data_IF_734683931674
#
_entry.id   IF_734683931674
#
_cell.length_a   1.000
_cell.length_b   1.000
_cell.length_c   1.000
_cell.angle_alpha   90.00
_cell.angle_beta   90.00
_cell.angle_gamma   90.00
#
_symmetry.space_group_name_H-M   'P 1'
#
loop_
_entity.id
_entity.type
_entity.pdbx_description
1 polymer ?
#
# COMPACT_ATOMS: atom_id res chain seq x y z
N UNK A 1 -15.32 -17.89 -14.64
CA UNK A 1 -14.18 -17.17 -15.77
C UNK A 1 -14.75 -15.78 -15.83
N UNK A 2 -13.75 -14.90 -16.29
CA UNK A 2 -14.40 -13.68 -16.16
C UNK A 2 -15.31 -13.53 -16.96
N UNK A 3 -16.49 -12.34 -16.77
CA UNK A 3 -17.51 -11.86 -16.70
C UNK A 3 -18.00 -11.19 -17.83
N UNK A 4 -17.29 -11.42 -19.17
CA UNK A 4 -17.13 -10.55 -20.01
C UNK A 4 -18.29 -10.46 -20.79
N UNK A 5 -19.36 -11.25 -20.75
CA UNK A 5 -21.06 -10.76 -21.25
C UNK A 5 -21.30 -10.50 -19.62
N UNK A 6 -21.92 -9.16 -19.38
CA UNK A 6 -22.43 -8.44 -18.55
C UNK A 6 -23.70 -9.11 -17.93
N UNK A 7 -24.68 -9.09 -18.81
CA UNK A 7 -25.89 -9.24 -19.30
C UNK A 7 -25.92 -10.97 -18.07
N UNK A 8 -25.38 -11.70 -18.29
CA UNK A 8 -25.67 -12.92 -17.88
C UNK A 8 -24.65 -13.27 -17.00
N UNK A 9 -24.16 -12.34 -16.47
CA UNK A 9 -23.58 -12.31 -15.24
C UNK A 9 -23.57 -11.55 -13.63
N UNK A 10 -24.74 -10.77 -14.32
CA UNK A 10 -24.88 -9.89 -12.88
C UNK A 10 -24.79 -10.33 -11.99
N UNK A 11 -25.66 -11.65 -11.35
CA UNK A 11 -25.52 -12.35 -9.70
C UNK A 11 -23.92 -12.12 -9.28
N UNK A 12 -22.72 -12.41 -9.62
CA UNK A 12 -21.58 -12.54 -9.96
C UNK A 12 -21.09 -11.32 -9.56
N UNK A 13 -21.25 -10.35 -10.86
CA UNK A 13 -21.16 -8.59 -10.73
C UNK A 13 -21.46 -8.13 -9.62
N UNK A 14 -23.02 -8.02 -8.95
CA UNK A 14 -23.05 -7.75 -8.08
C UNK A 14 -22.52 -7.87 -7.02
N UNK A 15 -22.60 -9.31 -6.68
CA UNK A 15 -21.10 -9.87 -5.33
C UNK A 15 -20.00 -9.02 -5.25
N UNK A 16 -19.33 -9.18 -6.56
CA UNK A 16 -17.94 -8.04 -7.06
C UNK A 16 -18.19 -6.56 -6.34
N UNK A 17 -19.44 -6.12 -6.73
CA UNK A 17 -19.79 -4.75 -6.55
C UNK A 17 -19.69 -4.46 -5.02
N UNK A 18 -20.48 -5.67 -4.29
CA UNK A 18 -20.48 -5.48 -2.56
C UNK A 18 -19.22 -5.87 -2.31
N UNK A 19 -18.30 -6.37 -2.98
CA UNK A 19 -16.78 -6.63 -2.01
C UNK A 19 -16.07 -5.48 -2.05
N UNK A 20 -16.14 -5.02 -3.16
CA UNK A 20 -15.80 -3.03 -3.41
C UNK A 20 -16.18 -2.49 -2.36
N UNK A 21 -17.19 -2.28 -2.59
CA UNK A 21 -18.08 -1.09 -1.34
C UNK A 21 -17.93 -1.55 0.32
N UNK A 22 -17.46 -3.25 0.67
CA UNK A 22 -17.14 -3.63 1.83
C UNK A 22 -15.46 -2.85 2.05
N UNK A 23 -14.91 -3.09 0.86
CA UNK A 23 -13.33 -2.76 1.09
C UNK A 23 -13.47 -0.85 0.95
N UNK A 24 -14.22 -0.26 0.36
CA UNK A 24 -14.39 1.03 0.74
C UNK A 24 -14.63 1.78 1.62
N UNK A 25 -15.56 1.35 2.01
CA UNK A 25 -16.52 1.40 3.74
C UNK A 25 -15.52 1.54 5.03
N UNK A 26 -14.78 -0.18 4.60
CA UNK A 26 -13.77 -0.12 5.93
C UNK A 26 -12.59 0.32 5.71
N UNK A 27 -11.67 0.61 4.80
CA UNK A 27 -10.86 1.30 4.43
C UNK A 27 -10.55 2.82 4.29
N UNK A 28 -11.78 3.27 3.98
CA UNK A 28 -11.95 4.99 3.84
C UNK A 28 -11.85 5.17 2.67
N UNK A 29 -11.51 4.54 1.64
CA UNK A 29 -11.36 5.10 0.11
C UNK A 29 -11.84 4.84 -0.74
N UNK A 30 -11.85 5.86 -1.67
CA UNK A 30 -12.60 6.09 -3.09
C UNK A 30 -13.12 5.52 -3.62
N UNK A 31 -12.16 4.53 -3.92
CA UNK A 31 -12.41 3.01 -5.42
C UNK A 31 -11.29 1.95 -4.46
N UNK A 32 -12.34 0.58 -4.95
CA UNK A 32 -11.78 -0.65 -4.63
C UNK A 32 -11.61 -1.77 -5.54
N UNK A 33 -10.44 -2.06 -6.10
CA UNK A 33 -11.08 -3.28 -7.38
C UNK A 33 -11.61 -4.87 -6.90
N UNK A 34 -11.98 -5.24 -7.90
CA UNK A 34 -12.48 -6.92 -7.36
C UNK A 34 -11.35 -7.77 -7.28
N UNK A 35 -10.74 -7.59 -6.07
CA UNK A 35 -9.58 -8.53 -5.61
C UNK A 35 -8.50 -8.13 -6.69
N UNK A 36 -6.86 -9.02 -5.74
CA UNK A 36 -5.63 -9.00 -5.85
C UNK A 36 -5.26 -10.24 -5.97
N UNK A 37 -4.47 -10.90 -5.96
CA UNK A 37 -4.26 -12.44 -5.60
C UNK A 37 -3.94 -12.58 -4.04
N UNK A 38 -3.16 -12.39 -3.10
CA UNK A 38 -2.40 -12.16 -1.99
C UNK A 38 -1.94 -10.40 -1.53
N UNK A 39 -1.26 -10.75 -0.54
CA UNK A 39 -1.48 -9.50 0.30
C UNK A 39 0.20 -8.99 -0.72
N UNK A 40 1.02 -10.08 -0.62
CA UNK A 40 2.99 -9.74 -0.89
C UNK A 40 2.59 -9.61 -2.40
N UNK A 41 1.64 -9.74 -3.11
CA UNK A 41 1.27 -8.98 -4.69
C UNK A 41 0.70 -8.19 -4.62
N UNK A 42 -0.17 -7.38 -3.64
CA UNK A 42 -0.98 -6.45 -3.68
C UNK A 42 -0.30 -5.03 -2.93
N UNK A 43 0.63 -5.57 -2.03
CA UNK A 43 1.72 -4.66 -1.34
C UNK A 43 2.73 -4.26 -2.88
N UNK A 44 3.09 -5.03 -3.43
CA UNK A 44 4.10 -4.71 -4.49
C UNK A 44 3.24 -4.11 -6.06
N UNK A 45 1.95 -4.52 -5.78
CA UNK A 45 1.39 -3.38 -7.10
C UNK A 45 0.95 -2.08 -6.31
N UNK A 46 0.74 -1.99 -5.17
CA UNK A 46 0.78 -0.36 -4.21
C UNK A 46 2.06 0.51 -4.50
N UNK A 47 3.33 -0.25 -4.34
CA UNK A 47 4.49 0.20 -4.81
C UNK A 47 4.37 0.27 -5.93
N UNK A 48 4.37 -0.27 -7.13
CA UNK A 48 4.55 -0.02 -8.44
C UNK A 48 3.65 1.12 -8.87
N UNK A 49 2.40 0.75 -8.28
CA UNK A 49 1.60 2.37 -8.76
C UNK A 49 2.35 3.20 -8.67
N UNK A 50 2.34 3.61 -6.95
CA UNK A 50 2.91 4.62 -6.59
C UNK A 50 4.12 5.45 -7.46
N UNK A 51 5.22 4.00 -8.14
CA UNK A 51 6.16 4.35 -8.82
C UNK A 51 5.93 5.15 -10.18
N UNK A 52 4.47 4.56 -10.37
CA UNK A 52 4.11 4.70 -12.13
C UNK A 52 3.59 6.26 -11.70
N UNK A 53 2.46 6.20 -10.27
CA UNK A 53 1.86 7.72 -10.96
C UNK A 53 2.67 9.01 -9.71
N UNK A 54 4.29 8.55 -9.65
CA UNK A 54 5.11 9.60 -8.97
C UNK A 54 5.23 10.89 -9.88
N UNK A 55 5.07 11.75 -9.48
CA UNK A 55 5.12 13.61 -10.15
C UNK A 55 6.37 13.33 -10.99
N UNK A 56 6.11 14.21 -12.09
CA UNK A 56 7.15 14.47 -13.20
C UNK A 56 8.75 14.48 -12.35
N UNK A 57 8.30 15.71 -11.70
CA UNK A 57 9.54 16.39 -11.01
C UNK A 57 10.80 15.72 -10.68
N UNK A 58 9.89 14.30 -9.32
CA UNK A 58 10.31 13.18 -8.92
C UNK A 58 10.94 12.12 -9.14
N UNK A 59 9.73 12.27 -10.81
CA UNK A 59 11.02 11.31 -11.62
C UNK A 59 12.00 11.89 -12.35
N UNK A 60 12.15 12.69 -12.81
CA UNK A 60 13.61 13.87 -13.15
C UNK A 60 14.36 13.69 -12.14
N UNK A 61 13.93 14.16 -11.12
CA UNK A 61 15.33 13.93 -10.06
C UNK A 61 15.70 12.66 -9.25
N UNK A 62 14.63 11.37 -10.12
CA UNK A 62 15.85 10.25 -9.89
C UNK A 62 15.21 9.20 -8.70
N UNK A 63 13.95 10.03 -7.92
CA UNK A 63 13.59 9.47 -6.78
C UNK A 63 12.83 7.71 -6.63
N UNK A 64 13.71 7.26 -6.29
CA UNK A 64 13.56 5.78 -6.62
C UNK A 64 13.62 4.82 -5.38
N UNK A 65 13.63 5.46 -4.40
CA UNK A 65 13.43 4.87 -2.97
C UNK A 65 12.33 4.71 -2.58
N UNK A 66 11.88 3.36 -1.99
CA UNK A 66 10.70 2.61 -1.52
C UNK A 66 10.64 2.36 0.02
N UNK A 67 10.14 2.61 0.88
CA UNK A 67 10.56 2.41 2.20
C UNK A 67 9.52 1.54 2.99
N UNK A 68 9.97 0.69 3.30
CA UNK A 68 8.93 -0.54 3.94
C UNK A 68 9.48 -0.70 5.61
N UNK A 69 8.25 -0.32 6.12
CA UNK A 69 8.31 -0.71 7.89
C UNK A 69 9.06 -2.11 8.10
N UNK A 70 9.74 -2.16 8.80
CA UNK A 70 10.44 -3.18 9.78
C UNK A 70 9.23 -4.52 10.34
N UNK A 71 8.27 -3.38 10.87
CA UNK A 71 7.08 -4.75 11.63
C UNK A 71 6.46 -5.82 10.27
N UNK A 72 6.44 -5.00 9.06
CA UNK A 72 5.85 -6.14 7.83
C UNK A 72 6.19 -7.36 8.10
N UNK A 73 5.15 -8.16 7.46
CA UNK A 73 4.87 -9.73 7.19
C UNK A 73 6.31 -10.09 6.69
N UNK A 74 6.87 -11.15 6.89
CA UNK A 74 8.39 -11.57 5.88
C UNK A 74 7.73 -12.10 4.75
N UNK A 75 7.11 -12.84 4.35
CA UNK A 75 6.59 -13.22 2.96
C UNK A 75 6.06 -11.79 1.92
N UNK A 76 5.75 -10.64 2.55
CA UNK A 76 4.78 -9.88 2.35
C UNK A 76 6.38 -8.80 1.26
N UNK A 77 7.34 -8.83 2.44
CA UNK A 77 8.49 -8.38 1.74
C UNK A 77 9.17 -8.87 1.06
N UNK A 78 9.08 -10.23 1.34
CA UNK A 78 10.35 -10.90 0.04
C UNK A 78 9.65 -10.86 -1.42
N UNK A 79 8.39 -10.87 -1.07
CA UNK A 79 7.46 -10.44 -2.51
C UNK A 79 8.11 -9.44 -3.26
N UNK A 80 7.96 -8.24 -2.50
CA UNK A 80 8.23 -6.67 -2.96
C UNK A 80 9.91 -6.38 -3.28
N UNK A 81 10.85 -7.17 -2.23
CA UNK A 81 11.87 -7.44 -2.84
C UNK A 81 11.74 -7.93 -4.06
N UNK A 82 11.52 -8.91 -4.26
CA UNK A 82 11.64 -9.47 -5.91
C UNK A 82 11.14 -8.88 -6.94
N UNK A 83 9.92 -8.38 -7.15
CA UNK A 83 9.49 -7.14 -7.85
C UNK A 83 10.02 -5.61 -8.36
N UNK A 84 10.46 -5.20 -6.92
CA UNK A 84 11.24 -4.05 -6.60
C UNK A 84 12.67 -4.03 -7.45
N UNK A 85 13.53 -5.60 -7.62
CA UNK A 85 14.50 -5.55 -8.35
C UNK A 85 14.45 -5.60 -9.41
N UNK A 86 13.40 -5.83 -10.18
CA UNK A 86 13.16 -5.72 -11.91
C UNK A 86 12.26 -4.18 -12.15
N UNK A 87 12.01 -3.27 -10.69
CA UNK A 87 11.27 -1.96 -11.67
C UNK A 87 12.73 -1.20 -10.98
N UNK A 88 13.93 -1.13 -11.07
CA UNK A 88 15.14 -0.13 -10.59
C UNK A 88 14.37 0.49 -9.44
N UNK A 89 13.69 0.26 -8.24
CA UNK A 89 13.34 0.61 -7.14
C UNK A 89 14.00 0.05 -6.09
N UNK A 90 14.29 0.67 -5.30
CA UNK A 90 15.52 0.66 -4.08
C UNK A 90 14.53 0.49 -3.01
N UNK A 91 14.73 -0.61 -2.41
CA UNK A 91 13.75 -1.00 -1.21
C UNK A 91 14.69 -0.86 0.06
N UNK A 92 14.10 -0.01 0.95
CA UNK A 92 14.75 -0.02 2.20
C UNK A 92 14.04 -0.11 3.49
N UNK A 93 14.14 -1.14 4.33
CA UNK A 93 13.45 -1.45 5.13
C UNK A 93 14.15 -0.83 6.59
N UNK A 94 13.02 0.01 7.14
CA UNK A 94 13.34 1.17 8.20
C UNK A 94 12.72 0.94 9.56
N UNK A 95 13.00 0.97 10.79
CA UNK A 95 11.84 1.37 12.01
C UNK A 95 10.61 2.08 11.55
N UNK A 96 9.19 1.90 11.87
CA UNK A 96 8.33 2.47 12.03
C UNK A 96 8.84 4.28 12.65
N UNK A 97 9.41 4.28 13.67
CA UNK A 97 10.09 5.51 14.47
C UNK A 97 10.91 6.26 13.25
N UNK A 98 12.20 5.92 12.60
CA UNK A 98 12.63 5.96 11.73
C UNK A 98 12.16 6.70 10.64
N UNK A 99 11.39 6.28 9.83
CA UNK A 99 10.80 6.19 8.84
C UNK A 99 10.84 7.44 7.93
N UNK A 100 10.27 8.79 9.04
CA UNK A 100 10.03 10.19 8.33
C UNK A 100 11.14 10.50 9.04
N UNK A 101 11.82 10.43 9.29
CA UNK A 101 13.27 11.24 9.44
C UNK A 101 13.91 10.59 8.41
N UNK A 102 14.31 9.34 7.77
CA UNK A 102 14.99 9.11 6.60
C UNK A 102 14.05 9.52 5.38
N UNK A 103 13.02 9.40 5.29
CA UNK A 103 11.94 10.18 4.47
C UNK A 103 12.09 11.59 4.45
N UNK A 104 12.73 12.32 5.24
CA UNK A 104 13.10 13.97 4.97
C UNK A 104 14.65 14.22 4.43
N UNK A 105 15.12 12.52 4.55
CA UNK A 105 16.23 12.79 3.86
C UNK A 105 16.57 12.93 2.07
N UNK A 106 15.57 12.50 1.54
CA UNK A 106 14.78 12.87 0.08
C UNK A 106 14.90 11.70 -1.13
N UNK A 107 15.02 11.63 -2.26
CA UNK A 107 14.80 10.48 -2.75
C UNK A 107 13.89 9.11 -2.51
N UNK A 108 12.83 9.50 -1.80
CA UNK A 108 11.68 8.32 -1.27
C UNK A 108 10.50 9.43 -2.40
N UNK A 109 10.06 8.14 -2.68
CA UNK A 109 8.51 8.30 -3.78
C UNK A 109 7.49 7.28 -2.88
N UNK A 110 7.66 7.08 -2.06
CA UNK A 110 6.32 5.96 -1.13
C UNK A 110 6.81 5.52 0.02
N UNK A 111 6.15 4.89 0.97
CA UNK A 111 6.32 3.76 1.96
C UNK A 111 4.89 2.62 2.01
N UNK A 112 5.51 1.64 2.49
CA UNK A 112 4.54 0.46 3.13
C UNK A 112 4.43 0.65 4.71
N UNK A 113 3.78 0.55 5.60
CA UNK A 113 3.54 0.58 6.26
C UNK A 113 2.50 -0.91 6.72
N UNK A 114 2.19 -1.63 7.85
CA UNK A 114 1.46 -2.86 8.13
C UNK A 114 1.07 -2.14 9.42
N UNK A 115 -0.43 -2.97 9.17
CA UNK A 115 -1.48 -1.75 10.23
C UNK A 115 -2.71 -2.97 10.85
N UNK A 116 -3.13 -3.25 11.90
CA UNK A 116 -1.99 -3.73 12.75
C UNK A 116 -0.17 -4.45 12.25
N UNK A 117 0.78 -4.63 13.15
CA UNK A 117 1.73 -5.05 12.33
C UNK A 117 2.07 -6.37 12.36
N UNK A 118 2.79 -6.88 12.50
CA UNK A 118 3.35 -8.89 12.58
C UNK A 118 3.44 -8.83 13.91
N UNK A 119 3.76 -8.10 14.57
CA UNK A 119 3.94 -8.37 16.19
C UNK A 119 2.54 -8.07 16.66
N UNK A 120 1.48 -7.49 16.02
CA UNK A 120 0.36 -7.07 16.78
C UNK A 120 0.21 -6.10 17.28
N UNK A 121 0.77 -5.33 17.38
CA UNK A 121 1.14 -3.50 18.01
C UNK A 121 0.33 -2.70 17.09
N UNK A 122 -0.29 -1.59 17.79
CA UNK A 122 -1.15 -0.69 16.60
C UNK A 122 -0.89 0.54 17.40
N UNK A 123 -0.78 1.57 16.20
CA UNK A 123 -0.01 3.33 16.68
C UNK A 123 -1.02 4.05 15.98
N UNK A 124 -0.71 5.27 16.88
CA UNK A 124 -1.64 6.55 16.05
C UNK A 124 -0.91 7.06 14.54
N UNK A 125 -0.64 6.16 13.21
CA UNK A 125 0.23 6.80 12.49
C UNK A 125 -0.41 8.36 11.91
N UNK A 126 -1.25 9.30 12.52
CA UNK A 126 -1.69 10.13 11.89
C UNK A 126 -0.64 11.45 11.74
N UNK A 127 0.56 11.32 12.58
CA UNK A 127 1.68 12.22 12.44
C UNK A 127 2.42 12.04 11.71
N UNK A 128 2.84 10.50 11.18
CA UNK A 128 3.96 10.05 10.25
C UNK A 128 3.41 10.49 8.85
N UNK A 129 1.94 9.99 8.43
CA UNK A 129 1.26 9.97 7.20
C UNK A 129 1.09 11.89 7.24
N UNK A 130 0.73 12.24 7.83
CA UNK A 130 0.74 13.44 7.36
C UNK A 130 1.95 14.17 7.30
N UNK A 131 2.94 13.82 8.34
CA UNK A 131 4.71 14.56 7.41
C UNK A 131 5.06 13.36 6.23
N UNK A 132 4.87 12.49 5.88
CA UNK A 132 4.93 11.65 4.41
C UNK A 132 4.59 12.61 3.67
N UNK A 133 3.48 12.86 3.95
CA UNK A 133 2.79 13.81 2.41
C UNK A 133 2.51 15.02 2.60
N UNK A 134 3.61 15.54 3.26
CA UNK A 134 4.27 17.26 3.20
C UNK A 134 5.69 17.01 2.72
N UNK A 135 6.42 15.66 2.90
CA UNK A 135 7.57 15.40 1.85
C UNK A 135 7.19 15.32 0.55
N UNK A 136 5.80 14.89 0.16
CA UNK A 136 5.22 14.27 -0.92
C UNK A 136 5.30 12.73 -1.09
N UNK A 137 5.83 12.27 -0.20
CA UNK A 137 5.77 10.72 -0.20
C UNK A 137 4.31 9.95 0.22
N UNK A 138 4.03 8.80 -0.83
CA UNK A 138 2.37 8.50 -0.43
C UNK A 138 2.87 7.42 0.50
N UNK A 139 1.67 7.02 1.13
CA UNK A 139 1.78 5.74 2.28
C UNK A 139 0.85 4.61 1.86
N UNK A 140 1.64 3.51 1.67
CA UNK A 140 0.09 2.25 1.55
C UNK A 140 0.17 1.45 2.84
N UNK A 141 -0.97 0.87 3.42
CA UNK A 141 -1.49 0.50 4.23
C UNK A 141 -1.17 -1.27 3.87
N UNK A 142 -0.66 -1.89 4.35
CA UNK A 142 -1.33 -3.67 4.58
C UNK A 142 -1.92 -3.47 5.92
N UNK A 143 -3.19 -3.62 5.62
CA UNK A 143 -4.23 -3.82 6.94
C UNK A 143 -5.39 -5.13 6.73
N UNK A 144 -5.74 -5.44 7.98
CA UNK A 144 -5.94 -6.53 8.04
C UNK A 144 -8.32 -5.81 8.58
N UNK A 145 -8.91 -6.31 7.57
CA UNK A 145 -10.17 -5.80 7.37
C UNK A 145 -10.72 -6.11 8.58
N UNK A 146 -10.76 -6.64 9.54
CA UNK A 146 -11.23 -7.26 10.44
C UNK A 146 -10.87 -6.05 11.84
N UNK A 147 -9.87 -5.95 11.60
CA UNK A 147 -9.07 -5.02 12.58
C UNK A 147 -10.20 -3.41 12.75
N UNK A 148 -10.27 -2.75 10.99
CA UNK A 148 -10.80 -1.89 10.56
C UNK A 148 -11.91 -1.84 11.48
N UNK A 149 -12.75 -2.63 11.63
CA UNK A 149 -14.16 -2.35 12.28
C UNK A 149 -14.08 -1.86 13.64
N UNK A 150 -12.60 -1.79 14.18
CA UNK A 150 -12.42 -1.29 15.40
C UNK A 150 -11.57 0.24 15.62
N UNK A 151 -10.67 0.29 14.63
CA UNK A 151 -9.60 0.75 14.39
C UNK A 151 -9.83 2.16 13.43
N UNK A 152 -9.38 3.08 13.57
CA UNK A 152 -9.64 4.50 12.76
C UNK A 152 -8.89 3.90 11.25
N UNK A 153 -10.05 4.13 10.31
CA UNK A 153 -9.60 4.01 8.74
C UNK A 153 -8.52 5.54 8.84
#
# INVERSE_FOLDING_TARGET
YTPYQAEIAQGRLEALLNFQTMVMDLSGMEVANASLLDEGTAAAEGMAMLFAARPRAQAKEGRNRFLVDAAVFPQTLSVMRTRAAHLAIDLQVVTREAMLSVAAEGDVFGCLVQYPDADGEVEDLTAMTSGMADLGVRTVFATDLMAMLLLKS
#
